data_IF_701517723612
#
_entry.id   IF_701517723612
#
_cell.length_a   1.000
_cell.length_b   1.000
_cell.length_c   1.000
_cell.angle_alpha   90.00
_cell.angle_beta   90.00
_cell.angle_gamma   90.00
#
_symmetry.space_group_name_H-M   'P 1'
#
loop_
_entity.id
_entity.type
_entity.pdbx_description
1 polymer ?
#
# COMPACT_ATOMS: atom_id res chain seq x y z
N UNK A 1 5.82 -17.26 16.77
CA UNK A 1 5.72 -16.70 15.45
C UNK A 1 4.58 -15.74 14.89
N UNK A 2 4.62 -15.11 14.57
CA UNK A 2 3.78 -13.63 14.18
C UNK A 2 3.58 -13.17 12.22
N UNK A 3 4.66 -14.08 11.82
CA UNK A 3 4.71 -13.49 10.74
C UNK A 3 4.74 -14.82 10.02
N UNK A 4 3.85 -14.78 8.70
CA UNK A 4 3.95 -16.00 7.41
C UNK A 4 4.59 -15.27 6.32
N UNK A 5 5.65 -16.43 5.48
CA UNK A 5 6.21 -15.64 4.94
C UNK A 5 5.34 -16.85 3.21
N UNK A 6 5.56 -16.15 2.36
CA UNK A 6 4.46 -16.58 0.84
C UNK A 6 5.60 -16.46 0.03
N UNK A 7 5.50 -17.09 -1.22
CA UNK A 7 6.48 -16.86 -2.00
C UNK A 7 5.10 -17.40 -3.51
N UNK A 8 3.91 -16.62 -3.42
CA UNK A 8 3.23 -16.40 -4.66
C UNK A 8 2.57 -15.21 -5.95
N UNK A 9 1.67 -15.52 -6.08
CA UNK A 9 1.54 -14.23 -7.25
C UNK A 9 0.17 -13.69 -6.37
N UNK A 10 0.53 -12.15 -6.20
CA UNK A 10 -0.63 -10.76 -5.47
C UNK A 10 -1.84 -11.36 -5.76
N UNK A 11 -2.17 -11.81 -7.06
CA UNK A 11 -4.05 -11.66 -6.78
C UNK A 11 -3.80 -13.57 -6.25
N UNK A 12 -3.80 -14.31 -5.53
CA UNK A 12 -3.55 -14.73 -5.09
C UNK A 12 -4.61 -14.16 -3.07
N UNK A 13 -3.83 -13.23 -2.80
CA UNK A 13 -4.57 -12.97 -1.60
C UNK A 13 -5.71 -11.68 -1.99
N UNK A 14 -6.07 -12.11 -3.04
CA UNK A 14 -7.67 -11.91 -3.34
C UNK A 14 -8.55 -13.00 -2.53
N UNK A 15 -8.86 -13.57 -2.83
CA UNK A 15 -8.96 -14.52 -1.55
C UNK A 15 -9.25 -14.35 -0.11
N UNK A 16 -8.32 -13.54 0.16
CA UNK A 16 -8.66 -13.37 1.43
C UNK A 16 -9.34 -11.61 1.46
N UNK A 17 -11.07 -11.66 0.95
CA UNK A 17 -11.34 -10.06 1.31
C UNK A 17 -11.47 -9.92 2.89
N UNK A 18 -10.99 -8.49 2.52
CA UNK A 18 -11.17 -7.08 3.71
C UNK A 18 -10.62 -8.05 4.90
N UNK A 19 -9.83 -8.55 4.66
CA UNK A 19 -8.59 -9.43 5.47
C UNK A 19 -7.71 -8.33 6.57
N UNK A 20 -7.07 -7.74 5.25
CA UNK A 20 -5.90 -6.78 5.78
C UNK A 20 -6.10 -5.35 6.41
N UNK A 21 -5.84 -5.04 7.82
CA UNK A 21 -6.33 -3.49 8.15
C UNK A 21 -5.30 -2.31 7.44
N UNK A 22 -3.80 -2.98 6.99
CA UNK A 22 -2.89 -2.22 6.30
C UNK A 22 -2.17 -3.29 5.04
N UNK A 23 -2.04 -2.79 3.83
CA UNK A 23 -1.15 -3.62 2.91
C UNK A 23 -0.04 -2.20 2.73
N UNK A 24 1.57 -3.17 2.86
CA UNK A 24 2.89 -2.14 2.41
C UNK A 24 3.20 -2.82 1.19
N UNK A 25 3.15 -2.12 0.04
CA UNK A 25 3.63 -2.63 -1.42
C UNK A 25 4.79 -2.03 -1.58
N UNK A 26 6.13 -2.67 -1.94
CA UNK A 26 7.61 -2.25 -2.62
C UNK A 26 6.92 -2.74 -3.76
N UNK A 27 6.21 -1.76 -4.99
CA UNK A 27 5.99 -2.63 -5.98
C UNK A 27 7.90 -2.24 -7.33
N UNK A 28 7.63 -3.55 -8.65
CA UNK A 28 8.37 -3.33 -9.16
C UNK A 28 8.34 -1.94 -9.77
N UNK A 29 9.89 -1.43 -10.26
CA UNK A 29 9.34 -0.04 -10.89
C UNK A 29 10.64 0.28 -11.75
N UNK A 30 10.98 1.14 -12.24
CA UNK A 30 12.02 1.78 -13.55
C UNK A 30 13.28 1.94 -12.04
N UNK A 31 13.44 1.92 -11.72
CA UNK A 31 14.72 2.08 -10.78
C UNK A 31 15.49 3.06 -10.72
N UNK A 32 15.04 4.33 -10.88
CA UNK A 32 15.41 5.69 -10.64
C UNK A 32 16.29 5.92 -9.28
N UNK A 33 16.09 5.29 -8.23
CA UNK A 33 17.20 5.32 -7.04
C UNK A 33 17.98 4.55 -7.48
N UNK A 34 18.61 3.44 -8.06
CA UNK A 34 19.06 2.49 -8.33
C UNK A 34 21.03 3.42 -9.07
N UNK A 35 20.20 4.03 -10.01
CA UNK A 35 21.23 4.89 -11.35
C UNK A 35 22.46 4.96 -10.30
N UNK A 36 22.44 5.40 -8.93
CA UNK A 36 24.34 5.71 -8.15
C UNK A 36 24.74 4.26 -8.09
N UNK A 37 24.09 3.01 -8.22
CA UNK A 37 24.52 1.71 -7.60
C UNK A 37 25.05 0.91 -8.69
N UNK A 38 23.92 1.34 -9.80
CA UNK A 38 23.82 0.00 -10.57
C UNK A 38 23.29 0.87 -12.23
N UNK A 39 24.68 1.03 -13.32
CA UNK A 39 24.94 1.17 -14.59
C UNK A 39 24.00 0.73 -15.20
N UNK A 40 23.71 -0.79 -14.80
CA UNK A 40 22.64 -1.72 -15.67
C UNK A 40 20.88 -1.00 -15.65
N UNK A 41 20.42 -0.43 -14.31
CA UNK A 41 19.48 0.02 -14.37
C UNK A 41 19.39 1.39 -15.30
N UNK A 42 20.26 2.32 -15.67
CA UNK A 42 20.70 3.67 -16.31
C UNK A 42 20.22 2.80 -17.78
N UNK A 43 20.86 1.89 -17.87
CA UNK A 43 21.10 1.57 -19.60
C UNK A 43 19.43 0.86 -19.57
N UNK A 44 18.38 0.26 -18.68
CA UNK A 44 17.35 -0.34 -19.30
C UNK A 44 16.18 0.76 -18.86
N UNK A 45 16.74 1.59 -18.53
CA UNK A 45 15.88 3.01 -18.26
C UNK A 45 15.32 3.61 -19.93
N UNK A 46 13.77 3.55 -19.98
CA UNK A 46 13.24 4.02 -21.21
C UNK A 46 12.07 4.57 -20.62
N UNK A 47 11.04 5.52 -21.64
CA UNK A 47 10.14 6.15 -21.44
C UNK A 47 8.79 4.56 -21.32
N UNK A 48 9.03 4.08 -22.28
CA UNK A 48 8.43 2.30 -22.77
C UNK A 48 8.41 1.80 -21.17
N UNK A 49 9.44 1.25 -20.85
CA UNK A 49 9.85 0.65 -19.42
C UNK A 49 8.70 1.05 -18.55
N UNK A 50 9.19 2.75 -18.15
CA UNK A 50 8.00 3.33 -17.21
C UNK A 50 6.69 3.54 -17.65
N UNK A 51 6.41 3.36 -18.54
CA UNK A 51 4.83 3.17 -19.11
C UNK A 51 4.64 1.61 -18.56
N UNK A 52 5.44 0.67 -19.11
CA UNK A 52 5.16 -0.96 -18.42
C UNK A 52 5.27 -1.17 -17.13
N UNK A 53 5.93 -0.44 -16.42
CA UNK A 53 6.63 -0.54 -15.38
C UNK A 53 4.72 0.24 -14.32
N UNK A 54 4.97 0.91 -14.46
CA UNK A 54 3.07 1.97 -14.15
C UNK A 54 2.15 0.77 -13.94
N UNK A 55 2.03 0.09 -15.70
CA UNK A 55 0.84 -0.68 -15.76
C UNK A 55 1.05 -2.28 -14.81
N UNK A 56 2.25 -2.43 -14.92
CA UNK A 56 2.60 -3.44 -13.91
C UNK A 56 2.46 -3.46 -12.48
N UNK A 57 2.30 -2.08 -12.51
CA UNK A 57 1.89 -1.69 -10.89
C UNK A 57 0.85 -1.62 -10.27
N UNK A 58 0.00 -1.21 -11.46
CA UNK A 58 -1.66 -0.97 -11.77
C UNK A 58 -2.35 -2.29 -11.14
N UNK A 59 -1.90 -3.19 -12.06
CA UNK A 59 -2.29 -4.99 -11.61
C UNK A 59 -2.08 -5.07 -10.38
N UNK A 60 -0.70 -5.05 -9.75
CA UNK A 60 -0.48 -5.32 -8.36
C UNK A 60 -1.42 -5.23 -7.94
N UNK A 61 -1.60 -3.13 -7.40
CA UNK A 61 -2.46 -3.06 -6.91
C UNK A 61 -3.85 -3.46 -6.86
N UNK A 62 -4.39 -3.78 -7.94
CA UNK A 62 -5.95 -4.27 -8.18
C UNK A 62 -5.84 -5.53 -7.90
N UNK A 63 -5.03 -6.58 -7.81
CA UNK A 63 -5.06 -7.64 -7.28
C UNK A 63 -5.20 -7.89 -5.98
N UNK A 64 -4.37 -7.23 -4.80
CA UNK A 64 -4.54 -6.83 -3.71
C UNK A 64 -5.26 -6.19 -3.13
N UNK A 65 -6.01 -5.39 -4.08
CA UNK A 65 -7.04 -4.19 -3.27
C UNK A 65 -8.31 -4.91 -2.40
N UNK A 66 -8.50 -6.23 -3.16
CA UNK A 66 -9.64 -7.00 -2.81
C UNK A 66 -9.47 -7.09 -1.30
N UNK A 67 -8.52 -7.47 -0.84
CA UNK A 67 -8.02 -8.02 0.87
C UNK A 67 -7.94 -7.07 1.54
N UNK A 68 -7.58 -5.44 1.47
CA UNK A 68 -7.70 -4.48 1.84
C UNK A 68 -9.13 -4.42 2.55
N UNK A 69 -9.32 -4.12 3.92
CA UNK A 69 -10.06 -4.21 4.37
C UNK A 69 -10.96 -2.56 4.54
N UNK A 70 -12.42 -2.16 4.39
CA UNK A 70 -13.05 -1.07 4.31
C UNK A 70 -12.29 -0.05 5.20
N UNK A 71 -12.06 1.10 5.09
CA UNK A 71 -11.18 1.80 5.96
C UNK A 71 -10.19 1.67 6.29
N UNK A 72 -9.59 0.56 5.46
CA UNK A 72 -7.56 0.13 5.64
C UNK A 72 -6.60 1.04 4.81
N UNK A 73 -5.65 1.15 5.27
CA UNK A 73 -4.48 1.65 4.24
C UNK A 73 -3.94 0.86 3.81
N UNK A 74 -3.40 1.48 2.37
CA UNK A 74 -2.33 0.80 1.59
C UNK A 74 -1.41 1.64 1.78
N UNK A 75 -0.42 1.29 1.81
CA UNK A 75 1.38 2.28 1.59
C UNK A 75 1.51 1.77 0.47
N UNK A 76 1.92 2.56 -0.54
CA UNK A 76 2.28 2.27 -2.05
C UNK A 76 3.25 3.29 -1.80
N UNK A 77 4.48 2.14 -2.41
CA UNK A 77 6.02 2.41 -2.52
C UNK A 77 6.79 2.41 -4.01
N UNK A 78 7.89 2.98 -3.92
CA UNK A 78 8.87 2.42 -5.59
C UNK A 78 9.85 3.32 -5.00
N UNK A 79 11.15 3.01 -5.90
CA UNK A 79 12.60 3.50 -5.51
C UNK A 79 12.72 3.88 -7.14
N UNK A 80 11.72 4.95 -7.62
CA UNK A 80 11.94 5.65 -8.96
C UNK A 80 11.09 7.07 -8.16
N UNK A 81 11.66 7.78 -9.00
CA UNK A 81 10.63 9.73 -8.40
C UNK A 81 10.02 10.26 -9.89
N UNK A 82 9.69 9.16 -11.08
CA UNK A 82 8.92 9.66 -12.24
C UNK A 82 7.28 10.01 -11.69
N UNK A 83 6.55 11.09 -12.24
CA UNK A 83 5.59 10.88 -12.12
C UNK A 83 4.62 10.22 -12.29
N UNK A 84 4.81 9.19 -13.72
CA UNK A 84 3.55 8.50 -14.22
C UNK A 84 3.72 7.12 -13.12
N UNK A 85 5.19 6.63 -12.47
CA UNK A 85 4.61 5.51 -11.27
C UNK A 85 4.62 5.78 -10.20
N UNK A 86 4.63 7.45 -9.67
CA UNK A 86 4.27 7.80 -8.52
C UNK A 86 2.76 8.23 -8.37
N UNK A 87 3.05 9.67 -8.52
CA UNK A 87 1.18 10.64 -8.87
C UNK A 87 0.70 9.66 -9.59
N UNK A 88 0.72 9.49 -10.62
CA UNK A 88 0.00 9.21 -11.83
C UNK A 88 -0.80 7.74 -11.11
N UNK A 89 0.13 7.16 -10.58
CA UNK A 89 -0.67 5.71 -9.91
C UNK A 89 -1.45 5.74 -8.86
N UNK A 90 -1.01 7.00 -7.49
CA UNK A 90 -1.84 7.02 -6.93
C UNK A 90 -3.32 7.75 -7.05
N UNK A 91 -2.94 8.45 -8.04
CA UNK A 91 -4.63 8.78 -9.05
C UNK A 91 -5.21 7.88 -9.49
N UNK A 92 -4.38 7.40 -10.10
CA UNK A 92 -5.49 6.30 -10.20
C UNK A 92 -6.19 5.09 -9.38
N UNK A 93 -5.63 4.71 -8.33
CA UNK A 93 -6.01 3.84 -7.32
C UNK A 93 -6.82 5.07 -6.30
N UNK A 94 -6.72 6.38 -6.45
CA UNK A 94 -7.54 7.36 -5.71
C UNK A 94 -9.04 7.05 -6.51
N UNK A 95 -9.08 7.27 -8.26
CA UNK A 95 -10.18 7.61 -8.92
C UNK A 95 -10.87 6.31 -9.34
N UNK A 96 -10.55 5.31 -9.46
CA UNK A 96 -10.56 3.80 -9.90
C UNK A 96 -11.56 3.05 -8.87
N UNK A 97 -10.51 3.02 -7.86
CA UNK A 97 -10.42 1.70 -6.49
C UNK A 97 -11.12 2.63 -5.79
N UNK A 98 -11.57 3.75 -5.25
CA UNK A 98 -12.56 4.74 -4.45
C UNK A 98 -11.27 4.52 -3.26
N UNK A 99 -9.71 5.19 -3.39
CA UNK A 99 -9.39 5.02 -2.03
C UNK A 99 -8.92 6.75 -2.01
N UNK A 100 -8.64 7.84 -0.89
CA UNK A 100 -8.37 8.89 -0.78
C UNK A 100 -6.89 9.04 -0.22
N UNK A 101 -5.73 9.49 -1.06
CA UNK A 101 -4.94 9.84 -0.13
C UNK A 101 -4.68 10.68 1.52
N UNK A 102 -3.96 9.71 1.76
CA UNK A 102 -3.49 10.70 3.14
C UNK A 102 -2.24 11.55 3.09
N UNK A 103 -2.49 12.56 3.33
CA UNK A 103 -1.42 13.60 3.18
C UNK A 103 -1.04 14.08 5.21
N UNK A 104 -0.05 13.35 5.66
CA UNK A 104 0.34 14.14 6.99
C UNK A 104 1.30 14.66 7.14
N UNK A 105 1.09 16.06 6.64
CA UNK A 105 2.65 17.08 6.66
C UNK A 105 2.82 17.53 7.85
N UNK A 106 2.49 17.49 8.82
CA UNK A 106 2.48 17.35 10.28
C UNK A 106 3.18 16.37 11.11
N UNK A 107 3.19 15.11 10.65
CA UNK A 107 4.24 14.27 10.89
C UNK A 107 6.03 14.70 10.29
N UNK A 108 5.65 14.86 8.83
CA UNK A 108 6.97 15.21 8.20
C UNK A 108 7.23 16.30 8.18
N UNK A 109 6.93 17.53 8.20
CA UNK A 109 7.66 19.11 9.23
C UNK A 109 8.68 18.74 9.63
N UNK A 110 9.54 17.54 10.07
CA UNK A 110 10.39 18.12 11.27
C UNK A 110 11.04 16.71 10.71
N UNK A 111 11.19 16.00 9.64
CA UNK A 111 12.19 15.12 8.77
C UNK A 111 12.67 16.27 7.83
N UNK A 112 14.22 16.03 7.97
CA UNK A 112 15.15 16.37 7.03
C UNK A 112 14.60 16.01 5.74
N UNK A 113 15.07 16.34 4.27
CA UNK A 113 15.02 15.46 3.38
C UNK A 113 13.88 14.86 3.03
N UNK A 114 12.72 15.03 3.23
CA UNK A 114 11.77 14.56 2.85
C UNK A 114 11.12 15.41 2.15
N UNK A 115 10.99 15.29 0.79
CA UNK A 115 10.58 16.13 -0.19
C UNK A 115 8.66 15.89 -0.09
N UNK A 116 7.92 16.73 -0.03
CA UNK A 116 6.48 16.21 -0.11
C UNK A 116 5.98 17.00 -2.08
N UNK A 117 5.34 15.78 -2.75
CA UNK A 117 5.39 15.59 -4.21
C UNK A 117 3.79 15.72 -4.25
N UNK A 118 2.38 15.25 -5.39
CA UNK A 118 1.43 16.41 -5.36
C UNK A 118 0.91 15.21 -4.45
N UNK A 119 0.73 13.95 -4.16
CA UNK A 119 0.23 13.17 -3.80
C UNK A 119 0.74 12.28 -2.44
N UNK A 120 2.12 12.26 -2.31
CA UNK A 120 2.75 11.21 -1.39
C UNK A 120 4.11 12.38 -0.82
N UNK A 121 4.99 11.62 -1.24
CA UNK A 121 6.56 11.88 -0.38
C UNK A 121 7.94 11.28 -1.16
N UNK A 122 8.60 12.00 -1.37
CA UNK A 122 10.31 11.18 -1.93
C UNK A 122 10.94 11.78 -0.39
N UNK A 123 12.17 10.64 -0.57
CA UNK A 123 13.19 10.41 0.16
C UNK A 123 14.30 10.73 -1.19
N UNK A 124 14.95 11.41 -1.42
CA UNK A 124 15.53 11.94 -2.82
C UNK A 124 17.52 11.51 -1.93
N UNK A 125 18.17 10.87 -2.58
CA UNK A 125 19.43 10.85 -2.82
C UNK A 125 19.96 12.16 -2.59
N UNK A 126 21.20 12.14 -1.35
CA UNK A 126 21.55 13.48 -1.24
C UNK A 126 20.82 14.46 -0.58
N UNK A 127 19.89 14.37 0.05
CA UNK A 127 18.85 14.76 0.94
C UNK A 127 18.53 13.81 2.18
N UNK A 128 18.74 12.23 2.01
CA UNK A 128 18.63 11.33 2.62
C UNK A 128 19.80 10.43 2.64
N UNK A 129 20.21 10.16 3.56
CA UNK A 129 21.23 8.64 3.24
C UNK A 129 20.18 7.47 2.90
N UNK A 130 20.84 7.19 1.59
CA UNK A 130 19.75 6.07 0.68
C UNK A 130 19.85 6.89 -0.52
N UNK A 131 19.08 5.36 -1.06
CA UNK A 131 19.05 5.35 -2.37
C UNK A 131 17.92 6.17 -3.02
N UNK A 132 17.15 6.42 -2.07
CA UNK A 132 16.09 6.87 -2.63
C UNK A 132 14.63 6.08 -2.62
N UNK A 133 13.14 7.04 -2.39
CA UNK A 133 11.82 5.94 -2.02
C UNK A 133 11.22 6.96 -2.24
N UNK A 134 10.40 6.48 -3.06
CA UNK A 134 8.93 7.88 -2.73
C UNK A 134 7.78 6.98 -2.42
N UNK A 135 6.72 7.19 -1.31
CA UNK A 135 5.87 6.67 -0.68
C UNK A 135 4.65 7.21 -0.27
N UNK A 136 3.32 7.29 -0.99
CA UNK A 136 2.23 7.31 -0.26
C UNK A 136 1.29 6.40 0.20
N UNK A 137 0.36 6.82 0.96
CA UNK A 137 -0.51 6.08 1.82
C UNK A 137 -2.16 6.75 1.23
N UNK A 138 -2.63 5.52 1.45
CA UNK A 138 -4.28 5.83 0.70
C UNK A 138 -5.14 5.18 1.47
N UNK A 139 -5.91 5.77 1.99
CA UNK A 139 -7.65 5.04 2.93
C UNK A 139 -8.06 4.31 1.75
N UNK A 140 -8.67 2.75 1.86
CA UNK A 140 -9.70 2.28 1.38
C UNK A 140 -11.12 2.75 1.68
N UNK A 141 -11.92 3.89 1.39
CA UNK A 141 -13.17 4.60 1.50
C UNK A 141 -14.28 4.25 1.28
N UNK A 142 -14.52 3.16 -0.35
CA UNK A 142 -15.47 2.43 -0.23
C UNK A 142 -15.46 1.02 0.44
N UNK A 143 -16.93 0.92 0.92
CA UNK A 143 -17.20 -0.51 1.37
C UNK A 143 -17.75 -1.02 0.05
N UNK A 144 -17.84 -1.44 -0.98
CA UNK A 144 -18.83 -2.24 -1.91
C UNK A 144 -19.73 -2.11 -1.22
N UNK A 145 -20.64 -1.24 -1.50
CA UNK A 145 -22.33 -1.33 -1.29
C UNK A 145 -22.79 -2.48 -1.54
N UNK A 146 -22.31 -3.62 -1.84
CA UNK A 146 -23.12 -4.68 -1.87
C UNK A 146 -22.61 -5.45 -0.42
N UNK A 147 -21.43 -5.52 0.09
CA UNK A 147 -21.17 -6.15 1.51
C UNK A 147 -21.64 -5.74 2.54
N UNK A 148 -22.38 -4.42 2.66
CA UNK A 148 -22.90 -3.54 3.30
C UNK A 148 -23.93 -4.39 4.15
N UNK A 149 -24.40 -4.94 2.98
CA UNK A 149 -25.81 -5.99 3.36
C UNK A 149 -25.54 -7.19 4.13
N UNK A 150 -24.76 -7.50 3.75
CA UNK A 150 -24.10 -8.97 4.53
C UNK A 150 -23.91 -9.08 6.27
N UNK A 151 -23.66 -7.77 6.75
CA UNK A 151 -23.38 -7.55 8.27
C UNK A 151 -24.15 -7.53 8.79
N UNK A 152 -24.66 -9.15 9.20
CA UNK A 152 -26.11 -9.21 10.27
C UNK A 152 -25.36 -8.70 11.58
N UNK A 153 -26.14 -8.59 12.70
CA UNK A 153 -25.48 -7.93 13.95
C UNK A 153 -24.26 -8.88 14.66
N UNK A 154 -23.57 -8.41 15.44
CA UNK A 154 -22.72 -9.25 15.90
C UNK A 154 -22.86 -9.92 16.58
N UNK A 155 -22.79 -11.31 17.13
CA UNK A 155 -22.90 -12.19 17.62
C UNK A 155 -22.11 -12.30 18.90
N UNK A 156 -22.95 -11.48 20.33
CA UNK A 156 -22.39 -11.22 21.40
C UNK A 156 -22.25 -12.57 21.60
N UNK A 157 -20.60 -12.76 21.62
CA UNK A 157 -20.58 -14.23 22.94
C UNK A 157 -21.12 -13.60 23.88
N UNK A 158 -21.65 -14.46 24.47
CA UNK A 158 -21.71 -14.74 25.91
C UNK A 158 -20.92 -15.86 26.76
N UNK A 159 -20.04 -14.50 27.43
CA UNK A 159 -19.21 -14.92 28.65
C UNK A 159 -20.10 -16.20 29.28
N UNK A 160 -20.01 -17.35 29.45
CA UNK A 160 -20.66 -18.58 29.93
C UNK A 160 -19.88 -18.25 31.61
N UNK A 161 -20.85 -17.66 32.66
CA UNK A 161 -19.69 -17.82 33.92
C UNK A 161 -19.58 -19.36 34.57
N UNK A 162 -19.13 -20.21 34.23
CA UNK A 162 -19.06 -20.92 35.47
C UNK A 162 -19.26 -20.76 36.47
N UNK A 163 -20.50 -21.39 37.50
CA UNK A 163 -20.10 -21.19 38.96
C UNK A 163 -19.78 -22.72 39.96
N UNK A 164 -18.77 -22.12 40.40
CA UNK A 164 -18.26 -23.05 41.08
C UNK A 164 -19.14 -23.62 42.18
N UNK A 165 -19.34 -25.01 42.16
CA UNK A 165 -19.95 -25.41 43.40
C UNK A 165 -19.33 -25.57 44.93
N UNK A 166 -19.67 -25.10 46.10
CA UNK A 166 -19.08 -25.43 47.16
C UNK A 166 -19.80 -26.93 47.54
N UNK A 167 -18.17 -27.71 48.04
CA UNK A 167 -18.76 -29.05 48.90
C UNK A 167 -18.26 -28.42 49.99
N UNK A 168 -19.39 -29.33 50.53
CA UNK A 168 -19.55 -29.80 51.82
C UNK A 168 -19.21 -30.83 52.72
#
# INVERSE_FOLDING_TARGET
PNVVVTSDDPKAFAALSGYFDIIVTDVPCSGEGMFRKDLQAQEQWSEDNVALCASRQRRIIADVWPSLAPGGILIYSTCTFNVYENDGNVRWISEEMGAEPLMKDDLLAGMPGVIKTGLGYSLVPGLVEGEGQDCSALRKVSADPYVRSASGPARRRSRQETARKPES
#
